data_IF_040552414123
#
_entry.id   IF_040552414123
#
_cell.length_a   1.000
_cell.length_b   1.000
_cell.length_c   1.000
_cell.angle_alpha   90.00
_cell.angle_beta   90.00
_cell.angle_gamma   90.00
#
_symmetry.space_group_name_H-M   'P 1'
#
loop_
_entity.id
_entity.type
_entity.pdbx_description
1 polymer ?
#
# COMPACT_ATOMS: atom_id res chain seq x y z
N UNK A 1 -9.84 13.02 -8.25
CA UNK A 1 -9.14 13.40 -7.51
C UNK A 1 -8.92 11.90 -6.87
N UNK A 2 -8.12 11.45 -7.33
CA UNK A 2 -8.22 9.79 -6.07
C UNK A 2 -7.68 10.29 -4.74
N UNK A 3 -8.05 9.84 -3.98
CA UNK A 3 -8.00 10.27 -2.40
C UNK A 3 -6.70 9.09 -2.23
N UNK A 4 -6.02 9.70 -1.87
CA UNK A 4 -4.62 8.68 -1.25
C UNK A 4 -5.12 8.52 0.14
N UNK A 5 -5.14 7.50 0.86
CA UNK A 5 -5.72 6.94 2.15
C UNK A 5 -4.53 7.56 3.00
N UNK A 6 -4.30 8.22 4.20
CA UNK A 6 -3.84 8.77 5.26
C UNK A 6 -2.76 7.96 6.02
N UNK A 7 -4.06 6.38 5.37
CA UNK A 7 -2.64 5.49 6.39
C UNK A 7 -2.96 4.80 5.28
N UNK A 8 -1.57 3.88 4.64
CA UNK A 8 -1.17 3.09 3.69
C UNK A 8 -2.10 1.78 3.68
N UNK A 9 -3.19 1.04 2.74
CA UNK A 9 -3.31 -0.24 3.17
C UNK A 9 -2.31 -1.18 2.94
N UNK A 10 -2.13 -2.22 3.70
CA UNK A 10 -1.55 -3.45 3.45
C UNK A 10 -2.02 -4.67 2.42
N UNK A 11 -1.26 -5.73 1.83
CA UNK A 11 -1.82 -6.09 0.73
C UNK A 11 -2.21 -6.99 1.45
N UNK A 12 -2.38 -7.68 2.84
CA UNK A 12 -3.53 -8.48 3.61
C UNK A 12 -4.94 -7.78 3.44
N UNK A 13 -4.86 -6.43 3.87
CA UNK A 13 -5.99 -5.48 3.75
C UNK A 13 -6.96 -5.24 2.68
N UNK A 14 -5.77 -5.18 1.59
CA UNK A 14 -6.48 -5.06 0.31
C UNK A 14 -7.29 -6.24 -0.32
N UNK A 15 -6.96 -7.45 -0.23
CA UNK A 15 -7.18 -8.91 -0.39
C UNK A 15 -8.62 -9.13 0.72
N UNK A 16 -8.72 -8.50 1.51
CA UNK A 16 -10.13 -8.68 2.87
C UNK A 16 -10.86 -7.59 2.29
N UNK A 17 -10.56 -6.44 1.74
CA UNK A 17 -11.23 -5.58 1.21
C UNK A 17 -12.02 -6.31 0.24
N UNK A 18 -11.58 -6.76 -1.02
CA UNK A 18 -11.48 -7.77 -2.29
C UNK A 18 -12.37 -8.60 -1.86
N UNK A 19 -12.57 -9.27 -1.13
CA UNK A 19 -13.51 -10.35 -0.49
C UNK A 19 -14.62 -9.94 0.15
N UNK A 20 -14.73 -8.80 1.06
CA UNK A 20 -15.56 -8.11 1.65
C UNK A 20 -16.58 -7.53 0.91
N UNK A 21 -16.37 -6.85 -0.17
CA UNK A 21 -16.90 -5.52 -0.79
C UNK A 21 -17.75 -6.66 -2.13
N UNK A 22 -16.29 -7.11 -3.24
CA UNK A 22 -16.52 -7.47 -4.48
C UNK A 22 -16.44 -9.62 -4.35
N UNK A 23 -16.64 -9.57 -3.43
CA UNK A 23 -16.66 -11.11 -2.89
C UNK A 23 -15.84 -11.94 -3.64
N UNK A 24 -14.16 -11.16 -3.94
CA UNK A 24 -12.93 -11.61 -4.56
C UNK A 24 -12.37 -12.20 -3.77
N UNK A 25 -12.40 -13.61 -4.00
CA UNK A 25 -11.16 -14.27 -2.68
C UNK A 25 -9.56 -14.67 -3.51
N UNK A 26 -8.67 -13.75 -3.16
CA UNK A 26 -7.66 -13.88 -3.84
C UNK A 26 -6.68 -13.55 -2.52
N UNK A 27 -5.27 -14.23 -2.90
CA UNK A 27 -4.41 -14.72 -2.06
C UNK A 27 -3.54 -13.20 -2.11
N UNK A 28 -2.77 -13.37 -0.90
CA UNK A 28 -2.00 -11.72 -0.50
C UNK A 28 -0.73 -11.96 -1.53
N UNK A 29 -0.09 -13.22 -1.80
CA UNK A 29 0.81 -12.92 -2.91
C UNK A 29 0.54 -12.56 -4.08
N UNK A 30 -0.85 -12.77 -4.60
CA UNK A 30 -1.47 -12.23 -5.79
C UNK A 30 -1.60 -10.86 -6.03
N UNK A 31 -2.09 -10.58 -4.77
CA UNK A 31 -2.25 -8.54 -4.70
C UNK A 31 -0.77 -8.22 -4.19
N UNK A 32 0.06 -8.71 -3.50
CA UNK A 32 1.61 -8.66 -4.09
C UNK A 32 2.11 -8.64 -5.25
N UNK A 33 2.14 -9.41 -5.95
CA UNK A 33 2.31 -9.18 -7.83
C UNK A 33 2.05 -8.25 -8.40
N UNK A 34 0.20 -8.31 -8.38
CA UNK A 34 -0.84 -6.97 -8.84
C UNK A 34 -0.15 -5.72 -8.56
N UNK A 35 0.39 -5.63 -7.58
CA UNK A 35 1.09 -4.40 -6.53
C UNK A 35 2.47 -3.71 -7.07
N UNK A 36 2.96 -4.92 -7.18
CA UNK A 36 4.20 -4.33 -8.46
C UNK A 36 4.61 -4.38 -9.67
N UNK A 37 3.15 -5.37 -10.01
CA UNK A 37 3.27 -5.20 -11.73
C UNK A 37 2.90 -3.55 -12.07
N UNK A 38 1.53 -3.22 -10.79
CA UNK A 38 0.94 -1.76 -11.33
C UNK A 38 1.84 -0.34 -10.37
N UNK A 39 3.57 -1.27 -10.27
CA UNK A 39 4.76 -0.27 -9.79
C UNK A 39 3.71 0.74 -8.26
N UNK A 40 3.04 -0.23 -7.86
CA UNK A 40 2.44 1.05 -6.32
C UNK A 40 3.48 0.15 -5.40
N UNK A 41 4.23 1.01 -4.65
CA UNK A 41 5.18 0.89 -3.24
C UNK A 41 4.40 0.67 -2.58
N UNK A 42 5.30 -0.43 -1.64
CA UNK A 42 4.90 -1.18 -0.50
C UNK A 42 4.53 -0.39 0.70
N UNK A 43 3.75 -0.84 1.30
CA UNK A 43 3.56 -0.05 2.67
C UNK A 43 4.61 0.37 3.66
N UNK A 44 6.37 -0.10 3.21
CA UNK A 44 7.33 0.00 4.21
C UNK A 44 7.89 0.99 3.49
N UNK A 45 7.63 1.38 2.23
CA UNK A 45 8.15 2.67 1.41
C UNK A 45 6.85 3.83 1.69
N UNK A 46 6.27 3.68 1.43
CA UNK A 46 4.90 4.18 1.43
C UNK A 46 4.82 4.59 2.82
N UNK A 47 4.89 4.49 4.40
CA UNK A 47 5.12 4.80 5.88
C UNK A 47 6.26 5.85 5.95
N UNK A 48 7.58 5.63 5.15
CA UNK A 48 8.93 6.58 5.33
C UNK A 48 9.08 7.70 4.75
N UNK A 49 7.96 7.86 4.19
CA UNK A 49 7.40 9.33 3.67
C UNK A 49 6.68 9.90 4.48
N UNK A 50 6.11 9.82 5.29
CA UNK A 50 5.90 10.26 6.18
C UNK A 50 6.12 11.11 7.70
N UNK A 51 7.22 9.58 7.51
CA UNK A 51 8.27 9.90 9.34
C UNK A 51 9.61 10.82 8.73
N UNK A 52 9.90 10.86 7.40
CA UNK A 52 10.92 11.76 6.84
C UNK A 52 10.58 13.37 6.30
N UNK A 53 9.25 13.64 6.56
CA UNK A 53 8.80 14.92 6.36
C UNK A 53 8.50 15.86 8.02
N UNK A 54 8.90 14.40 9.23
CA UNK A 54 8.82 14.89 10.41
C UNK A 54 10.23 14.70 10.75
N UNK A 55 10.95 14.17 10.26
CA UNK A 55 12.61 14.30 10.68
C UNK A 55 13.51 14.69 9.67
N UNK A 56 14.18 16.14 9.46
CA UNK A 56 14.52 16.63 8.66
C UNK A 56 16.00 16.12 8.67
N UNK A 57 16.46 15.00 7.59
CA UNK A 57 17.80 14.37 7.29
C UNK A 57 17.42 14.43 5.88
N UNK A 58 18.02 15.59 5.34
CA UNK A 58 18.96 15.61 3.84
C UNK A 58 19.57 14.47 3.55
N UNK A 59 19.17 13.39 2.49
CA UNK A 59 20.38 12.48 2.10
C UNK A 59 21.05 13.32 1.09
N UNK A 60 22.76 13.03 1.31
CA UNK A 60 23.69 13.32 0.23
C UNK A 60 23.18 13.20 -0.81
#
# INVERSE_FOLDING_TARGET
>A
MEKIPSKPLSDGAISKILKEKYGINIARRTVTKYREELQIPSIRERKISKNNRERGVFYD
#
